data_IF_459954055202
#
_entry.id   IF_459954055202
#
_cell.length_a   1.000
_cell.length_b   1.000
_cell.length_c   1.000
_cell.angle_alpha   90.00
_cell.angle_beta   90.00
_cell.angle_gamma   90.00
#
_symmetry.space_group_name_H-M   'P 1'
#
loop_
_entity.id
_entity.type
_entity.pdbx_description
1 polymer ?
#
# COMPACT_ATOMS: atom_id res chain seq x y z
N UNK A 1 -1.84 0.15 23.35
CA UNK A 1 -2.61 0.75 22.37
C UNK A 1 -3.29 -0.10 21.44
N UNK A 2 -4.34 -0.68 20.89
CA UNK A 2 -5.35 -1.59 20.63
C UNK A 2 -5.73 -1.13 19.50
N UNK A 3 -5.58 -1.72 18.02
CA UNK A 3 -6.22 -1.89 17.09
C UNK A 3 -6.16 -2.95 15.97
N UNK A 4 -7.04 -4.15 16.85
CA UNK A 4 -6.95 -5.17 16.15
C UNK A 4 -8.10 -5.58 15.39
N UNK A 5 -7.85 -5.05 14.07
CA UNK A 5 -8.75 -4.77 12.98
C UNK A 5 -8.84 -6.58 12.48
N UNK A 6 -9.38 -7.23 12.57
CA UNK A 6 -10.38 -8.49 12.28
C UNK A 6 -9.54 -8.30 10.98
N UNK A 7 -8.70 -10.19 11.29
CA UNK A 7 -8.46 -10.82 9.80
C UNK A 7 -9.23 -11.29 9.34
N UNK A 8 -9.72 -10.56 9.00
CA UNK A 8 -10.86 -11.07 7.58
C UNK A 8 -9.73 -11.74 6.42
N UNK A 9 -10.09 -13.41 6.31
CA UNK A 9 -9.23 -14.02 5.46
C UNK A 9 -9.29 -13.84 4.15
N UNK A 10 -8.20 -12.55 4.03
CA UNK A 10 -8.44 -11.83 2.41
C UNK A 10 -7.82 -13.11 1.60
N UNK A 11 -8.65 -13.64 0.76
CA UNK A 11 -8.19 -15.04 -0.20
C UNK A 11 -6.28 -14.68 -1.15
N UNK A 12 -5.70 -15.15 -0.65
CA UNK A 12 -4.15 -14.85 -0.67
C UNK A 12 -3.78 -14.55 -1.89
N UNK A 13 -4.71 -14.57 -2.69
CA UNK A 13 -4.10 -14.17 -4.67
C UNK A 13 -4.86 -13.33 -5.01
N UNK A 14 -6.41 -12.68 -4.68
CA UNK A 14 -6.86 -11.37 -5.33
C UNK A 14 -7.16 -10.78 -5.05
N UNK A 15 -6.49 -9.60 -5.54
CA UNK A 15 -6.40 -7.89 -5.68
C UNK A 15 -7.49 -7.44 -6.48
N UNK A 16 -8.97 -6.55 -5.08
CA UNK A 16 -9.92 -6.19 -5.81
C UNK A 16 -9.50 -4.76 -7.08
N UNK A 17 -10.30 -4.63 -7.82
CA UNK A 17 -10.51 -3.36 -8.23
C UNK A 17 -10.21 -1.96 -7.13
N UNK A 18 -10.87 -2.24 -6.04
CA UNK A 18 -11.36 -1.45 -5.01
C UNK A 18 -9.48 -1.54 -3.98
N UNK A 19 -9.09 -2.77 -4.13
CA UNK A 19 -7.95 -2.78 -3.24
C UNK A 19 -6.85 -1.74 -4.43
N UNK A 20 -6.50 -1.91 -5.42
CA UNK A 20 -5.82 -1.38 -6.77
C UNK A 20 -5.83 -0.05 -6.64
N UNK A 21 -7.49 0.12 -6.36
CA UNK A 21 -7.35 1.86 -6.58
C UNK A 21 -6.77 2.37 -5.58
N UNK A 22 -7.24 1.83 -4.14
CA UNK A 22 -6.95 2.57 -3.01
C UNK A 22 -5.27 2.65 -2.78
N UNK A 23 -4.96 1.21 -3.53
CA UNK A 23 -2.70 1.29 -3.72
C UNK A 23 -2.46 1.98 -4.23
N UNK A 24 -3.36 2.61 -5.25
CA UNK A 24 -2.74 3.70 -6.37
C UNK A 24 -2.72 4.99 -5.85
N UNK A 25 -4.21 5.37 -4.69
CA UNK A 25 -4.33 6.98 -4.49
C UNK A 25 -3.10 7.00 -3.25
N UNK A 26 -2.93 5.85 -2.54
CA UNK A 26 -2.47 6.63 -1.14
C UNK A 26 -0.95 5.71 -1.48
N UNK A 27 -0.13 5.14 -2.53
CA UNK A 27 0.61 4.49 -2.48
C UNK A 27 1.89 6.14 -3.12
N UNK A 28 1.40 7.13 -3.58
CA UNK A 28 1.92 8.30 -4.25
C UNK A 28 1.58 9.30 -3.16
N UNK A 29 1.20 9.05 -1.72
CA UNK A 29 1.64 9.97 -0.54
C UNK A 29 1.89 9.32 0.76
N UNK A 30 2.32 8.24 0.99
CA UNK A 30 1.97 7.44 1.85
C UNK A 30 3.23 6.45 1.71
N UNK A 31 3.60 5.68 3.13
CA UNK A 31 4.62 5.10 3.12
C UNK A 31 4.08 3.70 2.74
N UNK A 32 4.94 2.33 2.03
CA UNK A 32 4.45 1.26 1.37
C UNK A 32 3.49 0.59 3.03
N UNK A 33 4.41 1.40 3.66
CA UNK A 33 3.92 0.22 5.03
C UNK A 33 2.65 1.02 5.48
N UNK A 34 2.48 2.59 5.74
CA UNK A 34 0.98 2.43 6.26
C UNK A 34 0.31 2.06 4.69
N UNK A 35 0.24 1.79 3.79
CA UNK A 35 -0.55 1.54 2.22
C UNK A 35 -1.12 -0.08 2.84
N UNK A 36 -0.17 -0.60 3.29
CA UNK A 36 -0.17 -2.36 3.47
C UNK A 36 -0.83 -2.11 4.87
N UNK A 37 -0.65 -1.63 5.80
CA UNK A 37 -1.51 -1.46 6.91
C UNK A 37 -3.24 -1.20 6.76
N UNK A 38 -3.19 0.16 5.74
CA UNK A 38 -4.57 0.41 5.57
C UNK A 38 -5.53 -0.65 4.74
N UNK A 39 -4.63 -1.34 3.66
CA UNK A 39 -5.12 -2.64 3.27
C UNK A 39 -5.71 -3.93 3.90
N UNK A 40 -4.59 -3.68 5.25
CA UNK A 40 -4.85 -5.36 5.74
C UNK A 40 -4.33 -6.06 4.84
N UNK A 41 -3.03 -5.87 4.15
CA UNK A 41 -2.23 -6.76 3.62
C UNK A 41 -0.83 -6.94 4.00
N UNK A 42 -0.36 -8.03 3.87
CA UNK A 42 0.99 -7.45 4.57
C UNK A 42 1.96 -6.89 3.38
N UNK A 43 3.14 -6.22 3.96
CA UNK A 43 4.28 -5.24 3.25
C UNK A 43 4.17 -5.96 2.35
N UNK A 44 5.28 -7.16 1.87
CA UNK A 44 5.73 -7.55 0.84
C UNK A 44 4.49 -7.71 -0.26
N UNK A 45 3.44 -8.39 0.09
CA UNK A 45 2.26 -8.52 -0.89
C UNK A 45 2.24 -7.30 -1.52
N UNK A 46 1.98 -6.34 -0.99
CA UNK A 46 1.97 -5.07 -1.24
C UNK A 46 2.85 -3.94 -2.77
N UNK A 47 4.37 -4.51 -1.35
CA UNK A 47 5.36 -3.97 -2.15
C UNK A 47 5.57 -4.59 -4.15
N UNK A 48 5.27 -5.80 -3.56
CA UNK A 48 5.34 -6.65 -5.06
C UNK A 48 4.13 -6.67 -6.07
N UNK A 49 2.96 -6.03 -5.29
CA UNK A 49 2.13 -5.95 -6.48
C UNK A 49 2.14 -4.14 -6.94
N UNK A 50 2.94 -3.49 -6.05
CA UNK A 50 3.38 -2.09 -6.15
C UNK A 50 4.17 -2.09 -7.26
N UNK A 51 5.10 -2.55 -7.49
CA UNK A 51 5.91 -3.01 -7.70
C UNK A 51 5.48 -3.68 -9.76
N UNK A 52 5.38 -4.46 -9.60
CA UNK A 52 4.71 -4.86 -10.56
C UNK A 52 3.15 -4.21 -11.34
N UNK A 53 2.52 -2.84 -10.73
CA UNK A 53 2.09 -1.78 -10.98
C UNK A 53 2.60 -0.79 -11.89
N UNK A 54 3.77 -0.52 -11.61
CA UNK A 54 5.18 0.01 -11.66
C UNK A 54 4.32 1.36 -10.99
N UNK A 55 3.96 1.07 -9.31
CA UNK A 55 3.84 2.76 -8.90
C UNK A 55 5.10 3.55 -8.16
N UNK A 56 4.99 4.59 -8.67
CA UNK A 56 5.96 5.51 -8.26
C UNK A 56 5.66 6.36 -6.76
N UNK A 57 6.41 6.69 -5.74
CA UNK A 57 6.01 7.58 -5.24
C UNK A 57 5.96 9.11 -5.85
N UNK A 58 5.08 10.02 -5.36
CA UNK A 58 4.89 10.95 -6.13
C UNK A 58 6.48 12.16 -5.38
N UNK A 59 6.75 12.75 -6.81
CA UNK A 59 8.06 13.74 -6.54
C UNK A 59 8.10 14.63 -4.97
N UNK A 60 6.47 14.91 -4.58
CA UNK A 60 6.37 15.65 -3.44
C UNK A 60 6.69 15.23 -2.45
N UNK A 61 6.07 13.67 -1.97
CA UNK A 61 6.48 13.26 -0.84
C UNK A 61 8.17 12.81 -0.85
N UNK A 62 8.59 12.41 -1.93
CA UNK A 62 10.42 12.41 -2.67
C UNK A 62 11.26 13.36 -1.71
N UNK A 63 10.49 14.37 -2.08
CA UNK A 63 11.18 15.94 -1.67
C UNK A 63 10.65 15.84 -0.12
N UNK A 64 9.57 15.58 0.33
CA UNK A 64 9.14 15.85 2.06
C UNK A 64 10.35 14.22 2.54
N UNK A 65 10.41 13.40 1.91
CA UNK A 65 11.42 12.38 2.93
C UNK A 65 12.93 12.95 2.50
N UNK A 66 13.44 13.45 1.79
CA UNK A 66 14.98 14.62 1.51
C UNK A 66 15.45 13.26 0.77
N UNK A 67 14.87 12.79 -0.28
CA UNK A 67 15.30 11.03 -1.14
C UNK A 67 14.61 11.88 -2.45
N UNK A 68 14.94 13.49 -2.49
CA UNK A 68 14.75 13.29 -3.93
C UNK A 68 16.28 14.15 -4.47
#
# INVERSE_FOLDING_TARGET
MAKTRSKAKLAKGVWTKSDLTLLKKLFANHSTAEVAERLGRPLDATKKKASRLGLRKARSYMKKLGRG
#
